data_IF_592934192858
#
_entry.id   IF_592934192858
#
_cell.length_a   1.000
_cell.length_b   1.000
_cell.length_c   1.000
_cell.angle_alpha   90.00
_cell.angle_beta   90.00
_cell.angle_gamma   90.00
#
_symmetry.space_group_name_H-M   'P 1'
#
loop_
_entity.id
_entity.type
_entity.pdbx_description
1 polymer ?
#
# COMPACT_ATOMS: atom_id res chain seq x y z
N UNK A 1 15.49 -0.74 -7.89
CA UNK A 1 15.86 -0.33 -6.52
C UNK A 1 15.52 -1.81 -5.97
N UNK A 2 16.42 -2.48 -4.74
CA UNK A 2 16.05 -3.89 -3.87
C UNK A 2 14.84 -3.49 -3.40
N UNK A 3 13.95 -4.81 -3.15
CA UNK A 3 12.56 -4.44 -2.00
C UNK A 3 12.97 -5.66 -1.33
N UNK A 4 12.86 -5.72 0.12
CA UNK A 4 12.09 -6.39 0.85
C UNK A 4 10.77 -6.01 1.67
N UNK A 5 9.72 -6.43 1.21
CA UNK A 5 8.35 -6.45 1.24
C UNK A 5 8.16 -7.58 2.29
N UNK A 6 7.33 -7.36 3.44
CA UNK A 6 7.25 -8.22 4.51
C UNK A 6 5.43 -7.54 4.59
N UNK A 7 4.81 -8.68 4.79
CA UNK A 7 3.17 -8.90 4.81
C UNK A 7 3.26 -8.59 6.74
N UNK A 8 2.75 -8.07 7.23
CA UNK A 8 2.45 -8.12 8.74
C UNK A 8 1.13 -8.85 8.85
N UNK A 9 1.51 -10.30 10.20
CA UNK A 9 0.02 -11.21 10.04
C UNK A 9 -0.64 -10.02 10.76
N UNK A 10 -2.55 -10.58 10.86
CA UNK A 10 -3.26 -9.66 12.16
C UNK A 10 -3.03 -10.10 13.46
N UNK A 11 -2.22 -11.12 13.59
CA UNK A 11 -2.13 -11.35 15.10
C UNK A 11 -0.75 -10.83 15.54
N UNK A 12 -0.28 -11.70 16.89
CA UNK A 12 1.37 -10.87 17.33
C UNK A 12 2.03 -11.36 16.15
N UNK A 13 3.36 -10.90 16.31
CA UNK A 13 4.58 -11.03 15.72
C UNK A 13 4.84 -12.55 16.03
N UNK A 14 5.19 -13.20 14.45
CA UNK A 14 5.36 -14.69 14.16
C UNK A 14 6.03 -14.36 12.92
N UNK A 15 5.77 -15.51 12.25
CA UNK A 15 6.27 -15.93 10.96
C UNK A 15 5.43 -14.88 9.92
N UNK A 16 6.55 -14.00 8.77
CA UNK A 16 6.31 -12.73 8.14
C UNK A 16 6.40 -13.81 6.83
N UNK A 17 5.09 -13.65 6.10
CA UNK A 17 4.94 -13.63 4.56
C UNK A 17 6.02 -12.17 3.91
N UNK A 18 6.79 -12.90 2.97
CA UNK A 18 7.98 -11.80 2.63
C UNK A 18 7.70 -11.90 0.96
N UNK A 19 8.00 -11.01 0.44
CA UNK A 19 8.42 -11.12 -1.41
C UNK A 19 9.72 -9.99 -1.25
N UNK A 20 10.97 -10.41 -2.06
CA UNK A 20 11.89 -9.70 -2.71
C UNK A 20 11.97 -9.38 -4.06
N UNK A 21 11.83 -7.95 -4.49
CA UNK A 21 11.93 -7.88 -6.01
C UNK A 21 14.05 -7.11 -5.88
N UNK A 22 14.28 -7.51 -7.07
CA UNK A 22 15.51 -6.73 -7.29
C UNK A 22 15.67 -5.11 -7.95
N UNK A 23 14.79 -4.92 -8.94
CA UNK A 23 14.49 -3.77 -9.89
C UNK A 23 12.95 -3.25 -8.94
N UNK A 24 12.36 -3.91 -8.16
CA UNK A 24 10.98 -2.97 -8.08
C UNK A 24 10.19 -3.40 -8.80
N UNK A 25 9.90 -4.08 -10.09
CA UNK A 25 9.47 -4.31 -10.95
C UNK A 25 8.63 -5.46 -11.07
N UNK A 26 9.49 -6.92 -10.47
CA UNK A 26 9.36 -8.19 -10.81
C UNK A 26 9.45 -8.63 -9.14
N UNK A 27 8.72 -10.05 -8.79
CA UNK A 27 9.22 -10.96 -7.82
C UNK A 27 10.63 -11.26 -8.01
N UNK A 28 11.56 -11.34 -7.50
CA UNK A 28 12.84 -12.09 -7.23
C UNK A 28 12.92 -13.76 -6.89
N UNK A 29 12.18 -13.65 -5.19
CA UNK A 29 12.17 -14.78 -4.14
C UNK A 29 10.82 -14.36 -3.25
N UNK A 30 10.16 -15.03 -2.87
CA UNK A 30 8.76 -15.09 -1.46
C UNK A 30 9.27 -15.99 -0.96
N UNK A 31 8.42 -16.47 0.01
CA UNK A 31 8.48 -17.03 1.26
C UNK A 31 7.51 -16.89 2.50
N UNK A 32 7.81 -17.76 3.33
CA UNK A 32 7.36 -17.27 5.20
C UNK A 32 8.62 -17.50 6.00
N UNK A 33 9.08 -16.81 7.06
CA UNK A 33 9.83 -16.69 8.04
C UNK A 33 9.95 -15.96 9.10
N UNK A 34 10.27 -16.84 10.37
CA UNK A 34 10.26 -15.77 11.41
C UNK A 34 11.28 -14.77 11.45
N UNK A 35 11.03 -13.48 12.08
CA UNK A 35 11.80 -12.47 11.84
C UNK A 35 13.23 -12.34 11.96
N UNK A 36 13.63 -13.33 12.68
CA UNK A 36 15.23 -13.24 12.25
C UNK A 36 16.09 -14.04 11.11
N UNK A 37 15.08 -14.93 10.57
CA UNK A 37 15.02 -16.02 9.30
C UNK A 37 14.79 -14.99 7.74
N UNK A 38 14.17 -13.77 7.79
CA UNK A 38 13.71 -12.76 6.91
C UNK A 38 15.19 -12.59 6.30
N UNK A 39 14.76 -12.55 4.46
CA UNK A 39 16.08 -12.12 3.93
C UNK A 39 17.24 -10.99 4.53
N UNK A 40 18.14 -10.78 4.18
CA UNK A 40 19.08 -9.62 4.96
C UNK A 40 18.60 -8.79 4.35
N UNK A 41 18.01 -7.42 5.41
CA UNK A 41 18.36 -6.12 4.51
C UNK A 41 19.94 -5.15 4.67
N UNK A 42 20.43 -5.54 3.35
CA UNK A 42 21.54 -4.90 3.21
C UNK A 42 21.55 -3.56 2.98
N UNK A 43 23.04 -3.50 2.51
CA UNK A 43 23.25 -1.48 1.59
C UNK A 43 22.36 -1.77 0.87
N UNK A 44 21.19 -0.51 0.57
CA UNK A 44 20.37 -0.92 -1.25
C UNK A 44 19.39 -1.64 -0.91
N UNK A 45 18.90 -2.10 0.35
CA UNK A 45 18.25 -3.12 0.01
C UNK A 45 16.72 -1.93 0.99
N UNK A 46 15.54 -1.66 0.09
CA UNK A 46 14.62 -0.74 0.81
C UNK A 46 13.62 -1.97 1.97
N UNK A 47 13.65 -1.53 3.26
CA UNK A 47 12.23 -2.90 3.24
C UNK A 47 11.01 -1.77 3.61
N UNK A 48 9.69 -2.50 2.99
CA UNK A 48 8.46 -2.12 3.45
C UNK A 48 7.89 -2.97 4.01
N UNK A 49 6.75 -2.67 5.27
CA UNK A 49 6.18 -3.46 5.65
C UNK A 49 5.24 -3.00 4.82
N UNK A 50 3.63 -3.77 5.06
CA UNK A 50 2.83 -4.15 4.43
C UNK A 50 1.67 -4.65 5.72
N UNK A 51 0.54 -3.36 5.56
CA UNK A 51 -0.78 -3.31 6.64
C UNK A 51 -1.56 -4.29 6.18
N UNK A 52 -1.92 -5.53 6.88
CA UNK A 52 -3.02 -6.06 5.92
C UNK A 52 -4.34 -5.72 6.21
N UNK A 53 -5.06 -5.17 5.16
CA UNK A 53 -6.03 -4.75 4.96
C UNK A 53 -7.29 -5.45 6.14
N UNK A 54 -7.59 -6.71 6.43
CA UNK A 54 -8.21 -6.87 7.88
C UNK A 54 -7.66 -6.02 8.99
N UNK A 55 -6.55 -5.18 9.09
CA UNK A 55 -6.13 -4.49 10.01
C UNK A 55 -6.46 -3.16 9.83
N UNK A 56 -6.83 -2.43 8.93
CA UNK A 56 -6.80 -1.29 8.45
C UNK A 56 -8.23 -1.19 8.48
N UNK A 57 -8.98 0.42 8.56
CA UNK A 57 -9.84 0.92 8.39
C UNK A 57 -9.33 2.39 7.53
N UNK A 58 -10.66 2.45 7.20
CA UNK A 58 -10.76 4.23 5.83
C UNK A 58 -11.77 5.14 6.43
N UNK A 59 -11.26 5.89 6.42
CA UNK A 59 -12.04 7.27 7.41
C UNK A 59 -11.87 8.46 6.13
N UNK A 60 -13.31 9.09 5.68
CA UNK A 60 -13.07 10.29 5.33
C UNK A 60 -13.07 11.30 5.70
N UNK A 61 -12.34 12.34 5.96
CA UNK A 61 -12.75 13.33 6.75
C UNK A 61 -12.86 14.86 5.61
N UNK A 62 -13.24 16.02 6.08
CA UNK A 62 -13.24 17.12 5.68
C UNK A 62 -11.90 17.73 5.97
N UNK A 63 -10.97 18.32 6.22
CA UNK A 63 -9.24 18.79 6.21
C UNK A 63 -10.00 20.39 6.67
N UNK A 64 -9.94 21.03 7.76
CA UNK A 64 -9.99 22.32 7.69
C UNK A 64 -8.59 22.94 7.04
N UNK A 65 -8.94 24.61 6.92
CA UNK A 65 -7.74 25.49 5.82
C UNK A 65 -6.75 25.43 6.66
N UNK A 66 -5.62 25.17 6.22
CA UNK A 66 -4.55 25.08 6.67
C UNK A 66 -3.63 24.15 7.79
N UNK A 67 -4.80 22.70 7.57
CA UNK A 67 -4.17 21.69 8.15
C UNK A 67 -3.84 20.64 7.34
N UNK A 68 -1.82 20.30 7.35
CA UNK A 68 -1.90 19.55 6.12
C UNK A 68 -0.68 18.40 6.99
N UNK A 69 -0.17 17.75 5.93
CA UNK A 69 0.75 16.35 6.49
C UNK A 69 2.13 16.83 7.86
N UNK A 70 1.89 18.07 7.51
CA UNK A 70 3.41 18.44 8.39
C UNK A 70 2.82 19.23 9.76
N UNK A 71 1.57 19.71 10.22
CA UNK A 71 0.86 20.65 11.33
C UNK A 71 0.96 19.98 12.37
N UNK A 72 1.65 20.30 13.26
CA UNK A 72 1.99 20.31 14.29
C UNK A 72 0.76 19.84 15.22
N UNK A 73 -0.66 20.35 14.97
CA UNK A 73 -1.63 19.92 15.35
C UNK A 73 -2.64 18.79 14.95
N UNK A 74 -1.69 18.04 13.91
CA UNK A 74 -2.35 17.21 12.49
C UNK A 74 -3.22 16.13 13.33
N UNK A 75 -2.65 15.66 14.45
CA UNK A 75 -2.86 14.39 15.30
C UNK A 75 -4.40 14.79 16.09
N UNK A 76 -4.10 16.23 16.86
CA UNK A 76 -5.27 15.77 17.68
C UNK A 76 -6.61 16.69 17.10
N UNK A 77 -6.39 17.37 16.02
CA UNK A 77 -7.72 17.46 14.74
C UNK A 77 -8.18 16.58 14.31
N UNK A 78 -7.09 15.37 13.57
CA UNK A 78 -7.30 14.08 13.36
C UNK A 78 -8.66 13.30 14.52
N UNK A 79 -8.12 13.20 15.69
CA UNK A 79 -8.82 13.03 16.99
C UNK A 79 -10.17 13.48 17.02
N UNK A 80 -10.69 14.78 16.86
CA UNK A 80 -11.60 15.66 17.56
C UNK A 80 -12.26 15.37 15.74
N UNK A 81 -11.89 14.97 14.60
CA UNK A 81 -12.73 14.54 13.61
C UNK A 81 -13.63 13.31 13.30
N UNK A 82 -12.73 12.61 14.52
CA UNK A 82 -13.41 11.33 14.08
C UNK A 82 -13.33 10.25 15.12
N UNK A 83 -13.72 11.22 15.99
CA UNK A 83 -14.29 11.08 17.50
C UNK A 83 -15.25 9.87 17.79
N UNK A 84 -16.26 10.55 16.53
CA UNK A 84 -18.01 9.95 17.07
C UNK A 84 -17.68 9.06 15.31
N UNK A 85 -16.59 8.59 14.96
CA UNK A 85 -16.84 7.95 13.47
C UNK A 85 -16.21 6.32 14.24
N UNK A 86 -15.29 6.13 14.75
CA UNK A 86 -14.23 5.39 15.58
C UNK A 86 -15.12 4.56 16.76
N UNK A 87 -15.03 2.92 16.36
CA UNK A 87 -15.50 2.30 16.89
C UNK A 87 -14.26 1.92 18.37
N UNK A 88 -13.08 2.50 18.09
CA UNK A 88 -12.26 2.43 19.44
C UNK A 88 -12.19 3.95 20.22
N UNK A 89 -11.37 4.15 21.40
CA UNK A 89 -10.76 5.32 21.58
C UNK A 89 -9.64 5.91 20.31
N UNK A 90 -9.90 7.12 19.78
CA UNK A 90 -8.70 7.63 18.86
C UNK A 90 -6.85 7.71 19.63
N UNK A 91 -6.93 7.39 21.00
CA UNK A 91 -5.99 7.54 21.60
C UNK A 91 -4.94 6.20 21.27
N UNK A 92 -5.64 5.25 21.51
CA UNK A 92 -5.15 3.58 20.91
C UNK A 92 -4.89 3.44 19.53
N UNK A 93 -5.26 4.25 18.59
CA UNK A 93 -5.25 4.37 17.31
C UNK A 93 -4.36 4.61 16.76
N UNK A 94 -3.65 4.33 15.82
CA UNK A 94 -3.12 5.17 14.65
C UNK A 94 -3.22 5.78 13.61
N UNK A 95 -3.59 6.76 13.34
CA UNK A 95 -3.73 7.87 12.34
C UNK A 95 -2.57 8.13 11.32
N UNK A 96 -2.91 8.06 9.91
CA UNK A 96 -2.22 8.42 8.55
C UNK A 96 -3.16 8.94 7.79
N UNK A 97 -2.64 10.16 7.21
CA UNK A 97 -3.01 10.78 6.30
C UNK A 97 -2.81 10.58 4.99
N UNK A 98 -3.83 10.66 4.49
CA UNK A 98 -3.66 10.95 2.39
C UNK A 98 -2.91 11.39 2.01
N UNK A 99 -1.45 10.60 1.75
CA UNK A 99 -0.45 11.27 0.30
C UNK A 99 -1.33 12.15 -0.50
N UNK A 100 -0.44 13.96 -0.35
CA UNK A 100 -1.20 14.91 -1.15
C UNK A 100 -2.28 15.41 -0.69
N UNK A 101 -2.75 15.33 0.86
CA UNK A 101 -3.92 15.86 1.13
C UNK A 101 -3.90 17.32 1.44
N UNK A 102 -4.73 18.13 1.16
CA UNK A 102 -4.57 19.33 0.95
C UNK A 102 -5.77 20.13 2.50
N UNK A 103 -5.23 20.97 3.12
CA UNK A 103 -6.21 21.99 4.06
C UNK A 103 -7.27 22.12 3.17
N UNK A 104 -8.60 21.98 3.94
CA UNK A 104 -9.81 22.31 3.09
C UNK A 104 -10.62 21.70 2.09
N UNK A 105 -10.01 20.58 1.65
CA UNK A 105 -10.09 19.28 0.88
C UNK A 105 -10.79 18.26 1.45
N UNK A 106 -11.42 17.19 1.07
CA UNK A 106 -11.86 15.90 1.59
C UNK A 106 -10.20 15.19 1.43
N UNK A 107 -9.79 13.94 2.45
CA UNK A 107 -8.90 13.40 2.60
C UNK A 107 -9.56 12.20 3.36
N UNK A 108 -8.53 11.12 3.16
CA UNK A 108 -8.62 9.72 3.05
C UNK A 108 -7.82 9.82 5.03
N UNK A 109 -8.24 9.14 5.68
CA UNK A 109 -7.36 9.02 6.94
C UNK A 109 -7.52 7.20 6.97
N UNK A 110 -6.56 6.17 7.40
CA UNK A 110 -6.09 5.03 7.44
C UNK A 110 -5.98 5.35 8.77
N UNK A 111 -6.39 4.27 9.72
CA UNK A 111 -6.76 4.11 10.71
C UNK A 111 -6.51 2.48 11.34
N UNK A 112 -5.36 2.19 12.13
CA UNK A 112 -5.64 0.57 13.00
C UNK A 112 -4.75 0.82 14.22
N UNK A 113 -5.20 -0.23 14.92
CA UNK A 113 -4.32 0.05 16.33
C UNK A 113 -3.25 0.08 16.44
N UNK A 114 -2.73 0.92 17.46
CA UNK A 114 -1.35 1.66 17.49
C UNK A 114 -0.38 0.85 18.01
N UNK A 115 -0.44 -0.23 19.34
CA UNK A 115 -0.09 -1.02 20.03
C UNK A 115 0.35 -2.57 18.95
N UNK A 116 -0.42 -2.78 17.81
CA UNK A 116 -0.23 -3.71 17.14
C UNK A 116 0.84 -3.41 16.03
N UNK A 117 0.49 -2.33 15.92
CA UNK A 117 1.83 -2.38 14.82
C UNK A 117 2.66 -1.57 15.01
N UNK A 118 3.19 -1.02 16.78
CA UNK A 118 4.19 -0.78 17.18
C UNK A 118 4.80 -2.50 17.54
N UNK A 119 4.37 -3.11 18.05
CA UNK A 119 4.86 -4.66 18.33
C UNK A 119 5.27 -5.23 16.91
N UNK A 120 5.25 -5.28 15.76
CA UNK A 120 5.80 -5.48 14.83
C UNK A 120 7.20 -4.92 14.37
N UNK A 121 6.61 -3.28 14.31
CA UNK A 121 7.65 -2.66 13.79
C UNK A 121 9.02 -2.87 14.61
N UNK A 122 8.70 -2.92 16.41
CA UNK A 122 9.76 -3.67 17.15
C UNK A 122 10.05 -4.99 16.73
N UNK A 123 9.29 -6.01 16.42
CA UNK A 123 10.36 -7.04 16.20
C UNK A 123 10.72 -7.39 14.94
N UNK A 124 10.45 -6.28 13.78
CA UNK A 124 11.29 -6.28 12.69
C UNK A 124 12.83 -5.16 12.74
N UNK A 125 12.13 -4.13 14.08
CA UNK A 125 13.72 -3.79 14.87
C UNK A 125 14.82 -4.53 15.38
N UNK A 126 14.23 -5.39 15.59
CA UNK A 126 14.74 -6.31 17.30
C UNK A 126 15.40 -7.32 15.75
N UNK A 127 15.04 -7.67 14.90
CA UNK A 127 15.60 -8.53 14.02
C UNK A 127 16.47 -7.96 12.95
N UNK A 128 16.71 -6.48 12.66
CA UNK A 128 17.73 -5.93 11.81
C UNK A 128 17.13 -5.67 10.58
N UNK A 129 15.71 -5.86 10.47
CA UNK A 129 15.03 -5.16 9.40
C UNK A 129 13.68 -3.83 9.45
N UNK A 130 14.48 -2.93 9.96
CA UNK A 130 13.68 -1.86 10.33
C UNK A 130 12.42 -1.43 9.07
N UNK A 131 11.66 -1.41 9.13
CA UNK A 131 11.55 -1.30 8.08
C UNK A 131 11.07 0.52 7.60
N UNK A 132 11.31 0.90 6.54
CA UNK A 132 11.58 2.04 5.48
C UNK A 132 10.66 2.81 5.62
N UNK A 133 9.51 1.72 5.34
CA UNK A 133 8.25 2.76 4.51
C UNK A 133 7.04 1.63 5.13
N UNK A 134 5.92 1.98 5.69
CA UNK A 134 4.74 1.04 6.06
C UNK A 134 3.74 1.65 4.92
N UNK A 135 3.26 0.58 3.96
CA UNK A 135 2.14 0.47 3.00
C UNK A 135 0.99 -0.09 3.51
N UNK A 136 -0.49 0.26 3.01
CA UNK A 136 -1.38 -0.56 3.26
C UNK A 136 -1.50 -1.52 2.12
N UNK A 137 -1.73 -3.15 2.49
CA UNK A 137 -1.95 -3.49 1.58
C UNK A 137 -3.25 -3.53 0.29
N UNK A 138 -4.21 -2.91 0.66
CA UNK A 138 -5.14 -2.28 0.03
C UNK A 138 -5.42 -0.88 0.48
N UNK A 139 -5.38 0.23 -0.53
CA UNK A 139 -6.02 1.53 0.00
C UNK A 139 -6.93 2.05 -1.42
N UNK A 140 -7.77 3.08 -0.48
CA UNK A 140 -8.50 4.19 -1.46
C UNK A 140 -8.46 4.52 -2.67
N UNK A 141 -8.46 4.01 -3.82
CA UNK A 141 -8.13 4.25 -5.33
C UNK A 141 -9.48 4.99 -6.18
N UNK A 142 -8.73 5.78 -6.70
CA UNK A 142 -9.99 6.48 -8.02
C UNK A 142 -9.64 5.80 -8.84
N UNK A 143 -11.19 5.76 -9.98
CA UNK A 143 -11.02 4.65 -11.07
C UNK A 143 -12.12 3.47 -10.56
N UNK A 144 -11.74 2.29 -11.58
CA UNK A 144 -12.58 1.49 -11.66
C UNK A 144 -12.58 0.41 -10.62
N UNK A 145 -13.53 -0.18 -10.22
CA UNK A 145 -13.89 -1.34 -9.23
C UNK A 145 -12.35 -2.29 -9.47
N UNK A 146 -11.68 -2.62 -8.27
CA UNK A 146 -11.44 -3.14 -8.39
C UNK A 146 -11.33 -4.81 -7.34
N UNK A 147 -11.73 -6.03 -7.76
CA UNK A 147 -12.13 -7.37 -6.60
C UNK A 147 -11.19 -7.98 -6.66
N UNK A 148 -10.18 -8.58 -5.52
CA UNK A 148 -9.29 -9.23 -5.64
C UNK A 148 -9.40 -10.53 -4.34
N UNK A 149 -9.53 -11.75 -4.86
CA UNK A 149 -9.49 -12.79 -4.38
C UNK A 149 -8.34 -12.86 -3.70
N UNK A 150 -7.82 -13.35 -2.07
CA UNK A 150 -6.75 -13.68 -1.66
C UNK A 150 -6.90 -14.45 -0.10
N UNK A 151 -5.52 -15.17 0.13
CA UNK A 151 -5.42 -15.83 1.29
C UNK A 151 -5.96 -16.85 1.11
N UNK A 152 -6.28 -18.23 2.33
CA UNK A 152 -6.21 -19.61 1.78
C UNK A 152 -7.82 -20.12 0.95
N UNK A 153 -7.45 -20.92 0.68
CA UNK A 153 -8.88 -21.66 0.33
C UNK A 153 -10.11 -22.10 1.19
N UNK A 154 -9.50 -22.31 2.19
CA UNK A 154 -10.37 -22.55 3.37
C UNK A 154 -11.03 -21.16 4.48
N UNK A 155 -10.31 -20.10 4.14
CA UNK A 155 -10.68 -18.85 4.80
C UNK A 155 -10.42 -18.00 3.59
N UNK A 156 -11.14 -17.83 2.39
CA UNK A 156 -10.51 -16.63 1.18
C UNK A 156 -11.14 -14.88 1.75
N UNK A 157 -10.78 -14.38 1.19
CA UNK A 157 -10.95 -12.77 1.34
C UNK A 157 -11.43 -12.16 -0.14
N UNK A 158 -11.83 -11.50 -0.02
CA UNK A 158 -12.13 -10.27 -0.74
C UNK A 158 -12.05 -8.99 -0.48
N UNK A 159 -10.82 -8.50 -1.31
CA UNK A 159 -10.05 -7.18 -1.36
C UNK A 159 -11.09 -6.60 -2.38
N UNK A 160 -11.51 -5.34 -2.27
CA UNK A 160 -12.40 -4.58 -2.79
C UNK A 160 -11.59 -3.12 -2.83
N UNK A 161 -11.83 -2.32 -4.02
CA UNK A 161 -10.95 -0.98 -4.17
C UNK A 161 -11.41 -0.19 -5.35
N UNK A 162 -11.74 1.07 -5.00
CA UNK A 162 -12.74 1.65 -6.39
C UNK A 162 -13.99 2.59 -5.77
N UNK A 163 -14.17 3.49 -7.03
CA UNK A 163 -14.60 4.63 -6.95
C UNK A 163 -16.30 4.23 -6.03
N UNK A 164 -16.78 2.81 -6.81
CA UNK A 164 -17.61 2.49 -6.37
C UNK A 164 -17.91 1.55 -5.29
N UNK A 165 -16.62 1.47 -4.38
CA UNK A 165 -16.92 0.90 -3.14
C UNK A 165 -16.66 1.42 -1.89
N UNK A 166 -18.21 1.15 -1.08
CA UNK A 166 -18.31 2.01 -0.18
C UNK A 166 -17.44 2.28 0.86
N UNK A 167 -16.73 3.52 0.99
CA UNK A 167 -15.46 3.52 2.04
C UNK A 167 -14.06 3.54 1.46
N UNK A 168 -14.27 3.30 0.07
CA UNK A 168 -13.33 3.61 -0.99
C UNK A 168 -12.48 2.14 -0.95
N UNK A 169 -12.10 1.50 -0.37
CA UNK A 169 -11.45 0.36 0.25
C UNK A 169 -12.66 -0.40 1.33
N UNK A 170 -12.70 -1.72 1.20
CA UNK A 170 -13.20 -2.91 2.16
C UNK A 170 -12.46 -4.00 2.28
N UNK A 171 -11.92 -5.24 3.16
CA UNK A 171 -11.60 -6.35 2.88
C UNK A 171 -13.05 -6.72 3.70
N UNK A 172 -13.44 -8.51 2.69
CA UNK A 172 -14.30 -9.21 3.50
C UNK A 172 -14.28 -11.01 3.25
N UNK A 173 -14.45 -11.64 4.39
CA UNK A 173 -14.04 -12.94 4.01
C UNK A 173 -15.52 -13.28 3.17
N UNK A 174 -14.99 -14.08 2.31
CA UNK A 174 -15.40 -14.41 1.27
C UNK A 174 -16.16 -15.77 1.30
N UNK A 175 -17.59 -15.72 1.24
CA UNK A 175 -18.28 -16.78 1.22
C UNK A 175 -19.93 -16.88 0.73
N UNK A 176 -20.26 -17.56 0.88
CA UNK A 176 -21.72 -17.69 0.47
C UNK A 176 -22.76 -16.63 1.12
N UNK A 177 -23.05 -15.69 0.49
CA UNK A 177 -23.12 -14.06 0.63
C UNK A 177 -22.90 -13.50 0.29
N UNK A 178 -21.17 -13.61 0.21
CA UNK A 178 -20.47 -12.05 -0.42
C UNK A 178 -20.95 -11.41 -1.71
N UNK A 179 -21.19 -12.11 -2.77
CA UNK A 179 -22.13 -11.54 -3.78
C UNK A 179 -22.63 -10.73 -3.48
N UNK A 180 -23.50 -9.97 -1.90
CA UNK A 180 -25.50 -9.26 -1.96
C UNK A 180 -24.24 -8.25 -1.64
N UNK A 181 -22.99 -8.59 -0.71
CA UNK A 181 -21.55 -6.99 -0.29
C UNK A 181 -20.69 -6.71 -1.31
N UNK A 182 -21.00 -7.10 -2.84
CA UNK A 182 -20.72 -6.73 -3.82
C UNK A 182 -21.05 -5.36 -4.00
N UNK A 183 -20.31 -4.13 -4.88
CA UNK A 183 -20.57 -2.82 -5.11
C UNK A 183 -21.85 -3.18 -6.29
N UNK A 184 -23.20 -2.18 -6.16
CA UNK A 184 -23.77 -2.03 -7.12
C UNK A 184 -22.97 -2.04 -8.52
N UNK A 185 -23.20 -2.36 -9.74
CA UNK A 185 -22.28 -1.89 -11.00
C UNK A 185 -23.35 -0.79 -11.26
N UNK A 186 -22.95 0.50 -11.18
CA UNK A 186 -23.84 1.83 -12.00
C UNK A 186 -23.86 1.02 -13.48
N UNK A 187 -24.80 1.43 -13.82
CA UNK A 187 -25.20 1.05 -15.45
C UNK A 187 -24.06 1.64 -16.35
N UNK A 188 -23.82 2.66 -16.31
CA UNK A 188 -22.27 3.09 -17.10
C UNK A 188 -20.52 2.92 -16.40
N UNK A 189 -20.97 2.27 -15.34
CA UNK A 189 -19.33 2.08 -14.92
C UNK A 189 -18.83 0.48 -15.63
N UNK A 190 -17.61 0.91 -15.92
CA UNK A 190 -16.59 0.29 -16.15
C UNK A 190 -16.71 -1.69 -15.69
N UNK A 191 -16.39 -2.37 -16.20
CA UNK A 191 -16.59 -3.82 -15.52
C UNK A 191 -15.14 -3.88 -14.61
N UNK A 192 -15.69 -4.19 -13.57
CA UNK A 192 -14.36 -4.59 -12.57
C UNK A 192 -13.49 -4.93 -12.78
N UNK A 193 -12.46 -4.91 -12.59
CA UNK A 193 -10.77 -5.50 -12.32
C UNK A 193 -10.99 -7.03 -11.53
N UNK A 194 -11.21 -8.16 -12.33
CA UNK A 194 -11.24 -9.15 -11.48
C UNK A 194 -9.90 -10.00 -11.24
N UNK A 195 -9.13 -10.13 -9.72
CA UNK A 195 -7.65 -10.41 -9.82
C UNK A 195 -8.50 -11.75 -8.89
N UNK A 196 -7.62 -12.70 -8.61
CA UNK A 196 -7.15 -13.66 -7.91
C UNK A 196 -6.10 -14.82 -7.51
N UNK A 197 -5.22 -14.98 -6.63
CA UNK A 197 -4.58 -15.80 -5.96
C UNK A 197 -4.63 -17.36 -6.75
N UNK A 198 -3.99 -17.75 -6.94
CA UNK A 198 -3.35 -18.88 -7.89
C UNK A 198 -4.34 -20.21 -7.09
N UNK A 199 -4.69 -20.24 -6.05
CA UNK A 199 -5.53 -21.09 -5.50
C UNK A 199 -6.47 -21.13 -4.89
N UNK A 200 -7.61 -19.57 -5.43
CA UNK A 200 -8.55 -19.29 -5.30
C UNK A 200 -9.24 -18.79 -6.62
N UNK A 201 -8.53 -18.68 -7.72
CA UNK A 201 -8.53 -18.70 -9.39
C UNK A 201 -9.79 -19.35 -9.48
N UNK A 202 -10.06 -20.63 -9.58
CA UNK A 202 -11.28 -21.49 -9.68
C UNK A 202 -12.29 -20.97 -9.29
N UNK A 203 -12.51 -20.69 -7.73
CA UNK A 203 -13.43 -19.86 -6.75
C UNK A 203 -13.73 -19.14 -7.15
N UNK A 204 -12.96 -18.06 -7.87
CA UNK A 204 -13.51 -16.94 -8.19
C UNK A 204 -14.07 -16.62 -9.39
N UNK A 205 -13.61 -17.58 -10.56
CA UNK A 205 -14.30 -17.57 -11.77
C UNK A 205 -15.91 -18.25 -11.66
N UNK A 206 -15.77 -19.04 -10.83
CA UNK A 206 -17.22 -20.04 -10.54
C UNK A 206 -18.13 -19.12 -9.87
N UNK A 207 -17.67 -17.89 -8.83
CA UNK A 207 -18.06 -17.22 -8.22
C UNK A 207 -18.75 -15.90 -9.40
N UNK A 208 -17.96 -15.20 -9.83
CA UNK A 208 -17.74 -13.91 -10.70
C UNK A 208 -18.99 -14.69 -11.97
N UNK A 209 -18.52 -15.81 -12.49
CA UNK A 209 -19.24 -16.52 -13.86
C UNK A 209 -18.30 -15.08 -15.18
N UNK A 210 -16.92 -14.91 -14.65
CA UNK A 210 -15.37 -14.25 -15.66
C UNK A 210 -14.54 -14.80 -15.11
N UNK A 211 -13.53 -14.75 -16.35
CA UNK A 211 -12.07 -14.83 -16.35
C UNK A 211 -11.49 -13.89 -15.15
N UNK A 212 -10.69 -14.40 -14.71
CA UNK A 212 -9.90 -13.90 -13.40
C UNK A 212 -8.54 -13.75 -13.58
N UNK A 213 -7.75 -12.63 -13.84
CA UNK A 213 -6.29 -12.29 -13.64
C UNK A 213 -5.43 -12.91 -12.37
N UNK A 214 -4.93 -14.10 -12.84
CA UNK A 214 -4.16 -14.36 -11.45
C UNK A 214 -2.74 -13.78 -11.38
N UNK A 215 -2.92 -13.06 -10.14
CA UNK A 215 -1.85 -12.88 -8.99
C UNK A 215 -1.67 -13.50 -7.68
N UNK A 216 -0.48 -14.14 -7.41
CA UNK A 216 0.10 -14.39 -6.38
C UNK A 216 0.36 -13.48 -5.24
N UNK A 217 0.23 -13.81 -3.80
CA UNK A 217 0.17 -13.12 -2.64
C UNK A 217 1.77 -12.14 -2.97
N UNK A 218 2.39 -12.58 -3.68
CA UNK A 218 4.15 -12.10 -4.03
C UNK A 218 3.95 -10.74 -4.17
N UNK A 219 3.45 -10.92 -5.72
CA UNK A 219 2.93 -10.09 -6.40
C UNK A 219 1.76 -8.61 -5.46
N UNK A 220 1.30 -9.38 -4.73
CA UNK A 220 0.32 -8.57 -4.06
C UNK A 220 0.87 -7.39 -3.32
N UNK A 221 2.35 -8.35 -2.77
CA UNK A 221 2.90 -7.55 -1.41
C UNK A 221 3.52 -6.07 -2.66
N UNK A 222 4.45 -6.66 -3.70
CA UNK A 222 4.86 -5.67 -4.95
C UNK A 222 3.81 -5.07 -5.45
N UNK A 223 2.98 -4.75 -5.68
CA UNK A 223 1.58 -4.00 -5.87
C UNK A 223 1.34 -3.03 -4.75
N UNK A 224 0.84 -3.44 -3.62
CA UNK A 224 0.92 -2.65 -2.61
C UNK A 224 2.24 -1.50 -2.30
N UNK A 225 3.41 -2.36 -2.15
CA UNK A 225 4.47 -1.41 -2.59
C UNK A 225 4.44 -0.35 -3.17
N UNK A 226 4.13 -0.44 -4.68
CA UNK A 226 3.86 0.80 -5.08
C UNK A 226 2.69 2.04 -5.02
N UNK A 227 2.01 1.31 -4.05
CA UNK A 227 1.38 2.58 -3.69
C UNK A 227 1.73 4.25 -3.15
N UNK A 228 1.70 5.21 -3.36
CA UNK A 228 1.69 6.26 -2.39
C UNK A 228 1.81 7.02 -1.39
N UNK A 229 0.96 5.71 -0.75
CA UNK A 229 0.48 5.88 0.84
C UNK A 229 1.86 5.32 1.77
N UNK A 230 2.14 6.40 2.85
CA UNK A 230 3.03 5.53 3.80
C UNK A 230 2.47 6.29 5.25
N UNK A 231 2.14 4.95 5.77
CA UNK A 231 1.82 5.04 7.25
C UNK A 231 2.94 4.86 8.11
N UNK A 232 3.65 5.88 7.71
CA UNK A 232 4.98 5.94 8.38
C UNK A 232 5.05 7.55 9.13
N UNK A 233 3.44 7.66 9.99
CA UNK A 233 3.38 9.07 9.96
C UNK A 233 3.39 9.38 11.82
N UNK A 234 3.50 10.51 11.81
CA UNK A 234 3.02 11.11 13.14
C UNK A 234 4.03 10.26 14.30
N UNK A 235 3.60 9.58 15.41
CA UNK A 235 4.51 8.76 16.59
C UNK A 235 4.99 7.78 15.45
N UNK A 236 5.07 7.04 14.13
CA UNK A 236 6.33 6.44 13.82
C UNK A 236 7.03 6.88 12.35
N UNK A 237 6.87 8.63 12.60
CA UNK A 237 8.08 9.10 11.84
C UNK A 237 9.30 8.66 12.19
N UNK A 238 10.20 8.06 12.05
CA UNK A 238 11.18 7.85 11.63
C UNK A 238 12.11 8.60 10.55
N UNK A 239 12.86 9.56 11.35
CA UNK A 239 13.44 10.80 10.70
C UNK A 239 13.53 11.11 9.32
N UNK A 240 13.11 12.47 9.07
CA UNK A 240 12.42 12.92 7.63
C UNK A 240 13.69 12.92 6.60
N UNK A 241 15.14 13.15 7.11
CA UNK A 241 16.04 13.35 6.08
C UNK A 241 16.64 12.52 5.28
N UNK A 242 16.65 11.16 5.43
CA UNK A 242 16.37 9.38 4.85
C UNK A 242 15.99 10.00 3.65
N UNK A 243 14.94 10.43 3.89
CA UNK A 243 13.37 10.27 2.85
C UNK A 243 13.19 11.26 1.59
N UNK A 244 13.55 12.27 2.08
CA UNK A 244 13.80 13.10 1.06
C UNK A 244 14.92 13.45 -0.25
N UNK A 245 16.47 12.15 -0.03
CA UNK A 245 16.69 12.01 -0.47
C UNK A 245 16.51 10.96 -1.24
N UNK A 246 15.93 9.88 -0.41
CA UNK A 246 15.37 8.80 -1.30
C UNK A 246 14.26 8.70 -2.39
N UNK A 247 13.05 10.33 -2.38
CA UNK A 247 12.22 10.57 -3.57
C UNK A 247 12.82 11.43 -4.75
N UNK A 248 14.16 11.62 -4.95
CA UNK A 248 14.95 12.25 -5.53
C UNK A 248 15.12 11.32 -6.37
N UNK A 249 15.88 10.05 -5.73
CA UNK A 249 16.62 8.85 -6.75
C UNK A 249 15.43 7.99 -6.95
N UNK A 250 14.30 8.02 -6.65
CA UNK A 250 12.76 7.48 -7.83
C UNK A 250 12.47 8.26 -8.71
N UNK A 251 12.26 9.58 -8.27
CA UNK A 251 12.15 10.49 -9.45
C UNK A 251 13.46 10.53 -10.76
N UNK A 252 14.47 10.36 -10.23
CA UNK A 252 15.63 10.15 -11.22
C UNK A 252 15.99 9.10 -11.85
N UNK A 253 14.96 7.98 -11.58
CA UNK A 253 15.06 6.42 -11.78
C UNK A 253 14.01 6.33 -12.68
N UNK A 254 13.38 6.83 -12.69
CA UNK A 254 11.58 7.10 -13.73
C UNK A 254 11.66 7.50 -15.11
N UNK A 255 12.72 8.64 -14.39
CA UNK A 255 13.05 9.12 -16.17
C UNK A 255 14.53 8.15 -16.25
N UNK A 256 15.36 7.60 -15.93
CA UNK A 256 16.17 6.71 -16.37
C UNK A 256 15.57 5.33 -16.91
N UNK A 257 15.31 4.73 -16.41
CA UNK A 257 14.51 3.18 -16.36
C UNK A 257 12.96 3.55 -17.35
N UNK A 258 12.15 4.37 -17.38
CA UNK A 258 10.72 3.89 -18.02
C UNK A 258 10.96 3.79 -19.62
N UNK A 259 10.47 2.78 -20.47
CA UNK A 259 10.17 3.08 -22.01
C UNK A 259 9.96 3.76 -22.33
N UNK A 260 8.86 4.71 -21.73
CA UNK A 260 8.50 5.67 -22.74
C UNK A 260 9.45 6.86 -22.17
N UNK A 261 10.43 7.22 -21.59
CA UNK A 261 10.86 7.98 -21.77
C UNK A 261 12.34 8.22 -22.59
N UNK A 262 12.14 7.07 -23.61
CA UNK A 262 13.24 7.24 -24.67
C UNK A 262 13.30 8.43 -25.83
N UNK A 263 12.58 9.08 -25.78
CA UNK A 263 12.57 10.39 -26.94
C UNK A 263 13.78 11.08 -26.34
N UNK A 264 13.12 11.69 -24.34
CA UNK A 264 13.85 12.48 -24.03
C UNK A 264 15.20 12.40 -23.61
N UNK A 265 15.59 11.17 -23.51
CA UNK A 265 16.78 10.68 -23.59
C UNK A 265 17.89 11.42 -25.02
N UNK A 266 17.20 10.69 -25.99
CA UNK A 266 17.76 11.03 -27.22
C UNK A 266 17.83 12.63 -27.65
N UNK A 267 17.06 13.25 -26.95
CA UNK A 267 16.95 15.10 -26.75
C UNK A 267 18.04 15.55 -26.21
N UNK A 268 18.47 15.07 -25.22
CA UNK A 268 19.56 15.14 -24.30
C UNK A 268 20.83 14.85 -24.57
N UNK A 269 21.00 13.80 -25.40
CA UNK A 269 22.14 13.40 -26.18
C UNK A 269 22.73 14.27 -27.85
N UNK A 270 20.99 14.40 -28.01
CA UNK A 270 21.31 15.27 -29.12
C UNK A 270 22.13 16.83 -29.01
N UNK A 271 21.26 17.59 -27.70
CA UNK A 271 21.80 18.61 -27.38
C UNK A 271 22.73 18.39 -26.76
N UNK A 272 23.56 17.59 -26.20
CA UNK A 272 24.92 17.68 -25.75
C UNK A 272 25.65 17.29 -27.10
N UNK A 273 25.99 16.96 -27.93
CA UNK A 273 26.30 16.63 -29.82
C UNK A 273 26.36 18.03 -29.99
N UNK A 274 25.35 18.53 -30.04
CA UNK A 274 25.13 19.95 -30.71
C UNK A 274 25.90 20.76 -29.94
N UNK A 275 26.03 21.07 -28.22
CA UNK A 275 26.39 21.52 -27.47
C UNK A 275 28.17 21.47 -27.68
N UNK A 276 29.06 20.20 -27.85
CA UNK A 276 29.99 19.43 -28.34
C UNK A 276 30.55 20.31 -29.59
N UNK A 277 29.77 19.84 -30.27
CA UNK A 277 30.02 20.03 -31.73
C UNK A 277 30.09 22.10 -32.32
N UNK A 278 29.75 22.67 -31.34
CA UNK A 278 29.45 24.15 -31.05
C UNK A 278 30.51 25.00 -29.93
N UNK A 279 31.32 24.17 -29.68
CA UNK A 279 32.71 24.34 -28.84
C UNK A 279 33.99 24.25 -29.98
#
# INVERSE_FOLDING_TARGET
>A
MSLLLIALPPGPPADYAFATSADGQGVSAHGSAAPALLPAAGRGVEVVAVVPAARLSWQAVQLPRGVGPGAPRLRSILEGLLEEQLLDEPARLHLALAPGAQGGARAWVAVCERAWLAAHLAALDAAGRPPARIVPELSPQHGPTRLWLSGEPERPWLLMSGDGVPGGAQALPFGPGSAALLPAAAADAPAPELLAEPALAALAEQAFQRPVAIRSAAERLLHASRSPWDLAQLEFSRGGRARAARRAGTLWRDFLHAPAWRPARWALVLLLLVNLAGL
#
